data_IF_520962456123
#
_entry.id   IF_520962456123
#
_cell.length_a   1.000
_cell.length_b   1.000
_cell.length_c   1.000
_cell.angle_alpha   90.00
_cell.angle_beta   90.00
_cell.angle_gamma   90.00
#
_symmetry.space_group_name_H-M   'P 1'
#
loop_
_entity.id
_entity.type
_entity.pdbx_description
1 polymer ?
#
# COMPACT_ATOMS: atom_id res chain seq x y z
N UNK A 1 -28.00 19.23 3.27
CA UNK A 1 -26.67 19.85 2.81
C UNK A 1 -25.48 19.38 2.81
N UNK A 2 -24.50 19.39 1.98
CA UNK A 2 -23.10 18.42 2.38
C UNK A 2 -22.41 18.68 3.46
N UNK A 3 -21.67 17.64 3.68
CA UNK A 3 -21.25 17.75 5.13
C UNK A 3 -20.16 18.98 5.33
N UNK A 4 -20.19 19.75 6.19
CA UNK A 4 -19.22 20.69 6.85
C UNK A 4 -17.99 20.29 7.49
N UNK A 5 -17.70 19.22 7.94
CA UNK A 5 -17.06 18.42 8.96
C UNK A 5 -16.64 16.78 8.52
N UNK A 6 -15.49 16.45 8.61
CA UNK A 6 -15.61 14.90 9.31
C UNK A 6 -15.70 14.81 10.63
N UNK A 7 -16.75 13.70 11.02
CA UNK A 7 -17.41 13.32 12.61
C UNK A 7 -17.22 11.69 12.68
N UNK A 8 -17.60 11.09 13.90
CA UNK A 8 -17.53 9.89 13.99
C UNK A 8 -18.49 9.85 14.90
N UNK A 9 -19.33 10.75 15.32
CA UNK A 9 -20.51 11.24 16.50
C UNK A 9 -21.42 10.06 16.26
N UNK A 10 -22.14 9.72 14.63
CA UNK A 10 -22.94 9.20 14.34
C UNK A 10 -22.54 7.34 13.89
N UNK A 11 -21.06 7.98 14.14
CA UNK A 11 -20.76 6.23 13.49
C UNK A 11 -21.32 5.40 14.27
N UNK A 12 -21.18 3.70 13.81
CA UNK A 12 -21.52 2.89 14.97
C UNK A 12 -19.71 2.16 15.08
N UNK A 13 -19.44 2.17 16.16
CA UNK A 13 -18.06 1.60 16.72
C UNK A 13 -17.93 -0.07 16.04
N UNK A 14 -18.68 -0.60 15.92
CA UNK A 14 -18.44 -2.02 15.38
C UNK A 14 -18.63 -2.04 13.82
N UNK A 15 -18.67 -0.85 12.93
CA UNK A 15 -17.82 -0.72 11.59
C UNK A 15 -17.26 0.47 11.15
N UNK A 16 -15.79 0.30 12.43
CA UNK A 16 -14.98 0.89 11.83
C UNK A 16 -13.63 0.56 12.10
N UNK A 17 -12.82 0.39 10.63
CA UNK A 17 -11.49 0.26 10.69
C UNK A 17 -10.80 1.15 10.53
N UNK A 18 -9.59 0.65 10.64
CA UNK A 18 -7.97 1.33 9.94
C UNK A 18 -8.34 0.65 8.61
N UNK A 19 -8.22 1.39 7.83
CA UNK A 19 -7.96 1.19 6.10
C UNK A 19 -6.57 1.14 6.38
N UNK A 20 -5.74 0.28 5.56
CA UNK A 20 -4.54 0.34 4.97
C UNK A 20 -4.54 -0.17 3.73
N UNK A 21 -3.61 0.57 2.92
CA UNK A 21 -2.99 -0.39 1.77
C UNK A 21 -1.81 -0.51 1.33
N UNK A 22 -1.24 -1.35 0.79
CA UNK A 22 0.36 -2.36 0.74
C UNK A 22 -0.03 -2.43 -0.58
N UNK A 23 1.39 -1.89 -1.50
CA UNK A 23 1.38 -1.93 -2.98
C UNK A 23 3.05 -2.62 -3.33
N UNK A 24 2.53 -3.55 -3.88
CA UNK A 24 3.67 -4.79 -4.34
C UNK A 24 4.03 -3.93 -6.07
N UNK A 25 5.40 -2.81 -5.35
CA UNK A 25 6.16 -2.83 -6.82
C UNK A 25 6.54 -3.54 -7.86
N UNK A 26 5.93 -3.88 -9.45
CA UNK A 26 6.75 -4.61 -10.15
C UNK A 26 7.22 -3.82 -10.99
N UNK A 27 8.74 -4.14 -11.41
CA UNK A 27 9.40 -3.59 -12.63
C UNK A 27 9.27 -4.31 -13.26
N UNK A 28 8.76 -3.97 -14.54
CA UNK A 28 8.79 -4.81 -16.02
C UNK A 28 10.24 -5.45 -16.65
N UNK A 29 10.94 -4.43 -16.33
CA UNK A 29 12.28 -4.52 -17.53
C UNK A 29 13.07 -6.32 -17.00
N UNK A 30 12.82 -6.53 -15.86
CA UNK A 30 13.38 -7.70 -15.18
C UNK A 30 12.92 -8.70 -14.45
N UNK A 31 11.49 -8.39 -14.63
CA UNK A 31 10.40 -9.60 -13.65
C UNK A 31 10.74 -9.17 -12.38
N UNK A 32 10.96 -8.17 -11.48
CA UNK A 32 11.16 -8.03 -10.13
C UNK A 32 10.11 -7.33 -9.53
N UNK A 33 9.98 -7.41 -8.10
CA UNK A 33 9.26 -6.26 -7.09
C UNK A 33 9.94 -5.89 -5.99
N UNK A 34 9.54 -4.66 -5.62
CA UNK A 34 10.30 -4.22 -4.61
C UNK A 34 10.18 -4.60 -3.42
N UNK A 35 10.85 -5.09 -2.16
CA UNK A 35 11.05 -5.43 -0.71
C UNK A 35 11.92 -4.51 -0.13
N UNK A 36 11.56 -4.19 0.97
CA UNK A 36 12.11 -2.80 1.53
C UNK A 36 12.40 -3.45 3.26
N UNK A 37 13.15 -3.56 3.93
CA UNK A 37 13.92 -3.80 4.92
C UNK A 37 13.33 -2.66 6.24
N UNK A 38 12.49 -3.10 6.98
CA UNK A 38 12.13 -2.55 8.75
C UNK A 38 13.25 -2.35 9.08
N UNK A 39 13.43 -1.12 9.80
CA UNK A 39 14.44 -0.95 10.95
C UNK A 39 14.06 -1.31 12.01
N UNK A 40 15.15 -2.32 12.85
CA UNK A 40 14.90 -2.70 13.72
C UNK A 40 14.59 -2.11 14.97
N UNK A 41 14.17 -0.93 14.72
CA UNK A 41 13.82 0.11 15.58
C UNK A 41 12.16 0.27 15.61
N UNK A 42 11.73 -0.41 14.32
CA UNK A 42 10.13 -0.69 14.45
C UNK A 42 9.32 -1.27 15.34
N UNK A 43 8.31 -0.98 15.63
CA UNK A 43 7.28 -1.89 16.74
C UNK A 43 6.79 -2.82 16.43
N UNK A 44 6.33 -2.85 15.26
CA UNK A 44 6.11 -3.89 14.28
C UNK A 44 6.50 -4.81 13.39
N UNK A 45 6.76 -6.13 13.13
CA UNK A 45 8.09 -6.69 12.60
C UNK A 45 8.99 -5.89 12.23
N UNK A 46 9.84 -6.23 13.66
CA UNK A 46 11.68 -5.15 13.24
C UNK A 46 12.33 -6.41 12.50
N UNK A 47 13.19 -5.52 11.61
CA UNK A 47 14.17 -6.46 10.81
C UNK A 47 13.68 -6.81 9.41
N UNK A 48 12.40 -7.00 9.31
CA UNK A 48 11.79 -7.93 8.56
C UNK A 48 11.56 -6.90 7.20
N UNK A 49 11.96 -7.93 6.09
CA UNK A 49 11.32 -7.08 4.63
C UNK A 49 9.63 -7.57 4.17
N UNK A 50 9.26 -5.92 3.72
CA UNK A 50 7.82 -5.40 3.69
C UNK A 50 7.80 -4.79 2.04
N UNK A 51 6.64 -4.30 1.94
CA UNK A 51 6.46 -3.65 0.81
C UNK A 51 5.82 -2.43 1.37
N UNK A 52 5.86 -1.75 0.39
CA UNK A 52 5.24 -0.25 0.71
C UNK A 52 3.76 0.00 1.32
N UNK A 53 3.56 0.14 2.21
CA UNK A 53 2.28 0.92 2.28
C UNK A 53 2.18 1.77 3.23
N UNK A 54 0.73 2.03 3.93
CA UNK A 54 0.27 3.33 4.68
C UNK A 54 -1.29 3.24 5.43
N UNK A 55 -1.82 3.80 6.32
CA UNK A 55 -2.81 3.94 6.76
C UNK A 55 -3.16 4.97 5.79
N UNK A 56 -4.88 4.83 4.68
CA UNK A 56 -5.76 6.15 4.59
C UNK A 56 -5.93 7.10 6.07
N UNK A 57 -6.44 8.44 6.02
CA UNK A 57 -6.47 9.30 6.82
C UNK A 57 -7.60 10.17 6.88
N UNK A 58 -8.23 10.70 7.52
CA UNK A 58 -9.64 11.77 6.67
C UNK A 58 -8.58 13.06 7.09
N UNK A 59 -8.15 13.25 7.36
CA UNK A 59 -7.02 14.30 7.59
C UNK A 59 -6.45 14.49 6.26
N UNK A 60 -6.20 14.07 5.46
CA UNK A 60 -5.97 13.85 3.80
C UNK A 60 -7.16 14.58 3.10
N UNK A 61 -7.85 14.29 3.25
CA UNK A 61 -9.20 14.30 2.28
C UNK A 61 -9.82 16.00 2.89
N UNK A 62 -9.42 16.80 1.72
CA UNK A 62 -9.84 18.15 1.91
C UNK A 62 -11.55 18.31 1.59
N UNK A 63 -12.08 18.32 2.56
CA UNK A 63 -13.64 18.37 2.25
C UNK A 63 -14.68 19.86 1.70
N UNK A 64 -13.28 20.79 1.52
CA UNK A 64 -13.29 22.14 1.20
C UNK A 64 -13.19 21.68 -0.58
N UNK A 65 -12.70 20.59 -1.03
CA UNK A 65 -12.29 20.11 -2.32
C UNK A 65 -12.58 19.12 -2.51
N UNK A 66 -13.75 18.26 -2.68
CA UNK A 66 -14.34 16.76 -2.99
C UNK A 66 -13.76 17.12 -4.48
N UNK A 67 -13.79 15.85 -5.27
CA UNK A 67 -13.86 15.33 -6.29
C UNK A 67 -14.70 15.73 -7.40
N UNK A 68 -16.06 15.56 -6.65
CA UNK A 68 -17.68 15.82 -7.09
C UNK A 68 -18.26 15.21 -5.82
N UNK A 69 -19.43 16.21 -5.91
CA UNK A 69 -20.77 16.21 -5.67
C UNK A 69 -21.38 15.16 -6.09
N UNK A 70 -21.89 14.19 -5.80
CA UNK A 70 -23.48 13.50 -5.67
C UNK A 70 -24.05 13.48 -4.73
N UNK A 71 -25.40 14.07 -5.22
CA UNK A 71 -26.24 15.08 -4.52
C UNK A 71 -25.49 15.51 -3.21
N UNK A 72 -25.96 15.27 -1.81
CA UNK A 72 -25.29 15.76 -0.87
C UNK A 72 -23.87 14.95 -0.32
N UNK A 73 -23.95 14.30 -0.89
CA UNK A 73 -22.20 13.54 -0.72
C UNK A 73 -20.80 13.94 -1.45
N UNK A 74 -20.09 14.15 -0.49
CA UNK A 74 -18.67 14.09 -1.02
C UNK A 74 -18.31 13.47 -1.24
N UNK A 75 -17.09 13.24 -2.46
CA UNK A 75 -17.03 11.75 -3.26
C UNK A 75 -15.51 12.39 -3.35
N UNK A 76 -14.60 11.56 -2.88
CA UNK A 76 -12.55 11.97 -2.80
C UNK A 76 -12.13 10.50 -3.71
N UNK A 77 -12.38 10.53 -5.38
CA UNK A 77 -11.52 10.02 -6.03
C UNK A 77 -10.36 9.90 -6.31
N UNK A 78 -10.11 8.70 -6.23
CA UNK A 78 -8.53 7.71 -6.38
C UNK A 78 -7.53 7.81 -5.11
N UNK A 79 -8.72 8.04 -4.12
CA UNK A 79 -7.68 8.21 -2.34
C UNK A 79 -6.56 6.94 -1.97
N UNK A 80 -7.23 5.98 -2.22
CA UNK A 80 -6.11 5.24 -2.29
C UNK A 80 -4.94 4.69 -3.64
N UNK A 81 -5.66 5.04 -5.23
CA UNK A 81 -4.11 5.61 -5.53
C UNK A 81 -3.12 6.64 -4.68
N UNK A 82 -3.54 7.28 -4.57
CA UNK A 82 -2.90 8.76 -4.05
C UNK A 82 -1.98 8.35 -3.01
N UNK A 83 -2.84 7.49 -2.10
CA UNK A 83 -1.99 6.91 -0.40
C UNK A 83 -0.99 6.35 -1.17
N UNK A 84 -1.21 5.12 -2.00
CA UNK A 84 -0.36 4.01 -2.69
C UNK A 84 0.87 4.91 -3.28
N UNK A 85 0.91 5.90 -3.85
CA UNK A 85 1.63 6.67 -4.63
C UNK A 85 2.77 7.29 -3.92
N UNK A 86 1.84 8.10 -3.01
CA UNK A 86 2.83 8.65 -1.84
C UNK A 86 3.31 8.14 -0.75
N UNK A 87 2.72 6.70 -0.28
CA UNK A 87 3.62 5.61 0.22
C UNK A 87 5.12 5.49 -0.66
N UNK A 88 4.85 5.22 -1.85
CA UNK A 88 5.92 4.40 -2.77
C UNK A 88 7.12 5.80 -2.44
N UNK A 89 6.60 6.96 -2.90
CA UNK A 89 7.49 8.35 -2.88
C UNK A 89 8.05 8.39 -1.39
N UNK A 90 7.24 8.38 -0.33
CA UNK A 90 8.06 8.57 1.17
C UNK A 90 8.88 6.97 1.28
N UNK A 91 8.46 6.10 1.33
CA UNK A 91 9.17 4.85 1.50
C UNK A 91 10.06 4.07 0.78
N UNK A 92 10.29 4.99 -0.10
CA UNK A 92 11.02 3.71 -1.11
C UNK A 92 11.77 5.20 -2.29
N UNK A 93 11.40 6.34 -2.26
CA UNK A 93 11.75 7.09 -3.41
C UNK A 93 11.54 7.60 -4.87
N UNK A 94 10.77 6.43 -5.13
CA UNK A 94 10.02 6.16 -6.26
C UNK A 94 8.81 6.15 -6.99
N UNK A 95 9.15 6.40 -8.00
CA UNK A 95 7.37 6.84 -8.42
C UNK A 95 6.81 4.89 -9.35
N UNK A 96 5.52 5.27 -9.38
CA UNK A 96 4.61 4.06 -9.59
C UNK A 96 3.48 4.51 -10.47
N UNK A 97 3.15 3.63 -11.27
CA UNK A 97 1.87 3.90 -12.25
C UNK A 97 0.73 3.68 -11.71
N UNK A 98 -0.15 5.22 -11.41
CA UNK A 98 -1.46 5.04 -11.02
C UNK A 98 -2.18 4.03 -10.88
N UNK A 99 -2.04 3.20 -11.89
CA UNK A 99 -3.29 2.20 -12.32
C UNK A 99 -2.95 1.13 -11.21
N UNK A 100 -3.28 0.90 -9.88
CA UNK A 100 -3.44 -0.39 -9.26
C UNK A 100 -4.21 -1.35 -9.55
N UNK A 101 -4.12 -2.61 -9.40
CA UNK A 101 -4.20 -4.09 -9.37
C UNK A 101 -4.43 -4.80 -8.14
N UNK A 102 -5.79 -5.15 -7.68
CA UNK A 102 -6.16 -6.35 -6.46
C UNK A 102 -5.13 -7.35 -6.40
N UNK A 103 -4.93 -7.63 -5.32
CA UNK A 103 -3.81 -8.93 -4.93
C UNK A 103 -4.89 -9.42 -4.05
N UNK A 104 -5.21 -9.10 -3.16
CA UNK A 104 -6.15 -10.23 -2.19
C UNK A 104 -6.27 -8.65 -0.85
N UNK A 105 -7.18 -9.23 0.51
CA UNK A 105 -7.38 -8.52 1.39
C UNK A 105 -7.17 -9.32 3.07
N UNK A 106 -6.99 -8.77 4.11
CA UNK A 106 -7.43 -9.14 4.99
C UNK A 106 -7.51 -8.35 6.20
N UNK A 107 -8.77 -9.16 6.58
CA UNK A 107 -9.12 -8.43 8.52
C UNK A 107 -8.63 -8.91 9.25
N UNK A 108 -7.85 -8.18 10.44
CA UNK A 108 -6.96 -8.61 11.87
C UNK A 108 -7.07 -7.66 13.06
N UNK A 109 -7.43 -8.04 13.37
CA UNK A 109 -7.40 -7.53 15.18
C UNK A 109 -5.78 -6.87 15.68
N UNK A 110 -5.21 -6.04 15.66
CA UNK A 110 -3.79 -5.85 16.06
C UNK A 110 -4.01 -5.83 18.03
N UNK A 111 -2.56 -6.27 18.20
CA UNK A 111 -2.55 -6.49 19.72
C UNK A 111 -2.98 -5.30 20.91
N UNK A 112 -3.01 -3.79 20.12
CA UNK A 112 -3.29 -2.77 20.62
C UNK A 112 -5.22 -2.91 20.39
N UNK A 113 -5.33 -4.24 20.31
CA UNK A 113 -7.07 -4.26 20.08
C UNK A 113 -7.89 -3.21 18.72
N UNK A 114 -6.87 -2.11 18.00
CA UNK A 114 -7.78 -2.03 16.78
C UNK A 114 -7.88 -2.77 15.83
N UNK A 115 -9.30 -2.85 15.03
CA UNK A 115 -9.64 -3.67 14.16
C UNK A 115 -8.74 -2.95 12.35
N UNK A 116 -8.25 -3.68 11.95
CA UNK A 116 -7.54 -3.21 10.37
C UNK A 116 -8.16 -3.83 9.52
N UNK A 117 -8.43 -3.29 8.39
CA UNK A 117 -8.54 -4.12 6.84
C UNK A 117 -7.65 -3.43 6.32
N UNK A 118 -6.76 -4.36 5.67
CA UNK A 118 -5.13 -4.77 4.72
C UNK A 118 -5.74 -4.86 3.54
N UNK A 119 -5.61 -3.60 2.68
CA UNK A 119 -5.75 -4.27 0.88
C UNK A 119 -4.46 -4.12 0.48
N UNK A 120 -4.46 -5.19 -0.49
CA UNK A 120 -2.89 -5.09 -0.90
C UNK A 120 -2.92 -4.88 -2.64
N UNK A 121 -2.26 -4.60 -3.11
CA UNK A 121 -2.33 -3.83 -4.68
C UNK A 121 -0.94 -4.17 -5.41
N UNK A 122 -0.88 -4.60 -6.63
CA UNK A 122 -0.11 -4.49 -7.15
C UNK A 122 0.23 -2.92 -8.51
N UNK A 123 1.24 -2.52 -8.29
CA UNK A 123 1.48 -1.35 -9.19
C UNK A 123 3.03 -1.52 -10.02
N UNK A 124 3.15 -0.90 -11.17
CA UNK A 124 3.89 -0.89 -12.30
C UNK A 124 5.32 0.18 -12.19
N UNK A 125 6.66 -0.15 -11.25
CA UNK A 125 7.39 0.42 -10.63
C UNK A 125 7.70 1.63 -12.87
N UNK A 126 7.46 3.14 -12.17
CA UNK A 126 7.86 4.45 -13.56
C UNK A 126 8.91 5.23 -13.67
N UNK A 127 9.68 4.68 -12.39
CA UNK A 127 11.10 5.48 -12.21
C UNK A 127 11.03 5.77 -11.04
N UNK A 128 12.41 6.25 -10.78
CA UNK A 128 13.29 6.80 -9.72
C UNK A 128 14.33 6.10 -9.03
N UNK A 129 15.16 6.43 -7.89
CA UNK A 129 15.88 5.91 -7.66
C UNK A 129 15.75 5.01 -6.36
N UNK A 130 15.64 3.80 -5.97
CA UNK A 130 14.69 3.66 -4.58
C UNK A 130 16.31 4.37 -3.40
N UNK A 131 15.31 4.86 -2.34
CA UNK A 131 16.29 5.50 -1.27
C UNK A 131 15.21 5.08 -0.30
N UNK A 132 15.77 4.09 0.63
CA UNK A 132 14.47 3.88 1.60
C UNK A 132 14.29 5.33 2.62
N UNK A 133 12.97 4.59 3.38
CA UNK A 133 13.01 6.41 4.08
C UNK A 133 13.88 6.11 5.11
N UNK A 134 14.45 7.26 5.95
CA UNK A 134 15.65 7.30 6.62
C UNK A 134 14.91 7.00 8.03
N UNK A 135 15.30 5.97 8.71
CA UNK A 135 14.77 5.34 10.10
C UNK A 135 13.72 4.56 9.98
N UNK A 136 13.07 4.32 8.90
CA UNK A 136 11.49 3.64 8.83
C UNK A 136 12.37 2.06 7.98
N UNK A 137 13.21 2.31 6.82
CA UNK A 137 13.77 1.05 6.23
C UNK A 137 15.35 1.04 6.48
N UNK A 138 16.34 0.39 6.87
CA UNK A 138 17.57 -0.06 5.90
C UNK A 138 18.31 -0.18 4.97
N UNK A 139 17.46 -1.35 4.25
CA UNK A 139 17.71 -2.07 3.14
C UNK A 139 16.84 -2.04 2.06
N UNK A 140 17.09 -2.52 0.97
CA UNK A 140 15.79 -2.80 0.01
C UNK A 140 16.46 -4.01 -1.13
N UNK A 141 15.26 -4.51 -1.34
CA UNK A 141 15.84 -5.14 -2.51
C UNK A 141 15.01 -5.69 -4.18
N UNK A 142 14.97 -5.85 -4.76
CA UNK A 142 14.51 -6.44 -6.07
C UNK A 142 14.39 -7.46 -6.53
N UNK A 143 13.50 -8.35 -6.10
CA UNK A 143 13.14 -9.86 -6.29
C UNK A 143 12.54 -10.66 -7.25
N UNK A 144 12.51 -11.76 -7.48
CA UNK A 144 11.73 -12.71 -8.07
C UNK A 144 11.12 -13.40 -7.27
N UNK A 145 10.21 -14.58 -7.89
CA UNK A 145 9.18 -15.09 -7.10
C UNK A 145 10.58 -16.80 -6.08
N UNK A 146 11.56 -16.83 -6.42
CA UNK A 146 12.70 -17.78 -6.02
C UNK A 146 13.72 -16.94 -5.14
N UNK A 147 13.61 -15.90 -5.12
CA UNK A 147 14.68 -14.76 -4.64
C UNK A 147 13.69 -14.19 -3.38
N UNK A 148 12.54 -14.22 -3.57
CA UNK A 148 12.14 -13.14 -2.26
C UNK A 148 12.24 -14.53 -0.78
N UNK A 149 12.25 -15.77 -1.05
CA UNK A 149 12.39 -16.90 0.03
C UNK A 149 13.49 -16.94 0.86
N UNK A 150 14.44 -16.04 -0.09
CA UNK A 150 16.02 -15.98 0.78
C UNK A 150 15.92 -14.70 1.82
N UNK A 151 15.05 -14.01 1.83
CA UNK A 151 14.58 -12.95 2.82
C UNK A 151 13.41 -12.92 3.96
N UNK A 152 13.99 -12.42 5.16
CA UNK A 152 12.54 -12.77 6.27
C UNK A 152 12.14 -11.94 5.89
N UNK A 153 10.75 -11.97 5.14
CA UNK A 153 10.01 -11.43 4.74
C UNK A 153 8.59 -11.17 5.98
N UNK A 154 7.90 -10.40 6.53
CA UNK A 154 6.89 -10.79 6.82
C UNK A 154 5.75 -11.70 5.88
N UNK A 155 4.82 -12.28 6.67
CA UNK A 155 4.33 -13.59 6.22
C UNK A 155 3.40 -12.99 5.44
N UNK A 156 3.14 -14.08 4.01
CA UNK A 156 2.11 -13.21 3.38
C UNK A 156 2.91 -12.27 1.88
N UNK A 157 3.71 -12.06 2.41
CA UNK A 157 5.10 -10.92 1.18
C UNK A 157 5.68 -11.99 -0.12
N UNK A 158 6.14 -13.15 0.31
CA UNK A 158 6.87 -14.06 -0.24
C UNK A 158 5.03 -14.40 -1.47
N UNK A 159 4.08 -14.67 -1.06
CA UNK A 159 3.09 -14.75 -2.13
C UNK A 159 2.76 -13.67 -2.81
N UNK A 160 2.89 -12.63 -2.49
CA UNK A 160 2.22 -11.55 -2.81
C UNK A 160 2.94 -11.00 -4.23
N UNK A 161 4.57 -11.12 -3.96
CA UNK A 161 5.25 -11.29 -4.89
C UNK A 161 5.18 -12.23 -6.30
N UNK A 162 4.81 -13.29 -6.07
CA UNK A 162 4.58 -14.11 -6.89
C UNK A 162 3.39 -13.99 -7.73
N UNK A 163 1.88 -13.72 -6.81
CA UNK A 163 0.87 -13.26 -7.25
C UNK A 163 0.93 -11.93 -8.30
N UNK A 164 2.00 -11.10 -7.94
CA UNK A 164 2.09 -9.73 -8.48
C UNK A 164 2.68 -10.42 -9.82
N UNK A 165 4.22 -11.06 -9.90
CA UNK A 165 4.77 -11.27 -11.32
C UNK A 165 3.74 -12.35 -11.81
N UNK A 166 2.87 -13.05 -11.58
CA UNK A 166 2.10 -14.22 -12.64
C UNK A 166 1.03 -12.96 -13.18
N UNK A 167 0.32 -11.79 -12.51
CA UNK A 167 -0.52 -11.12 -13.01
C UNK A 167 0.18 -10.33 -13.72
N UNK A 168 0.84 -9.44 -14.07
CA UNK A 168 1.56 -8.63 -14.68
C UNK A 168 2.17 -9.22 -16.05
N UNK A 169 2.68 -10.82 -15.92
CA UNK A 169 3.45 -11.70 -16.87
C UNK A 169 2.13 -11.94 -18.09
N UNK A 170 0.82 -12.16 -17.31
CA UNK A 170 -0.38 -12.54 -17.77
C UNK A 170 -0.93 -11.75 -18.73
N UNK A 171 -0.84 -10.26 -18.27
CA UNK A 171 -1.60 -9.34 -18.93
C UNK A 171 -0.43 -8.62 -20.24
N UNK A 172 0.63 -8.78 -20.02
CA UNK A 172 1.95 -8.71 -21.06
C UNK A 172 1.66 -9.83 -22.52
N UNK A 173 1.56 -11.31 -21.99
CA UNK A 173 1.16 -12.17 -23.28
C UNK A 173 0.09 -12.25 -23.67
N UNK A 174 -1.35 -11.09 -23.13
CA UNK A 174 -2.11 -11.13 -23.80
C UNK A 174 -2.58 -9.51 -24.56
N UNK A 175 -1.49 -9.13 -25.19
CA UNK A 175 -1.42 -8.20 -25.95
C UNK A 175 -0.26 -8.19 -27.39
#
# INVERSE_FOLDING_TARGET
MPANKISLQNAKEDKLFYFVANVVIYRQSDSRCLILKRSEREKVHPGKYAVPGGKLEWNQLDIAKPSRLNGEVLDFEGAVEELSIREAKEEAGIDIERELKYINSVAFIRPDEIPVILVKFAAKYKGGEVIPEKGAFTDYAWVNEQEVKKYDCILGIPEEVAATIRLFKTMRDSQ
#
